data_IF_940855078727
#
_entry.id   IF_940855078727
#
_cell.length_a   1.000
_cell.length_b   1.000
_cell.length_c   1.000
_cell.angle_alpha   90.00
_cell.angle_beta   90.00
_cell.angle_gamma   90.00
#
_symmetry.space_group_name_H-M   'P 1'
#
loop_
_entity.id
_entity.type
_entity.pdbx_description
1 polymer ?
#
# COMPACT_ATOMS: atom_id res chain seq x y z
N UNK A 1 -32.46 -4.69 -0.49
CA UNK A 1 -31.83 -3.37 -0.30
C UNK A 1 -31.10 -3.33 1.12
N UNK A 2 -30.06 -3.39 1.28
CA UNK A 2 -29.09 -4.27 2.41
C UNK A 2 -28.31 -3.22 3.65
N UNK A 3 -28.92 -4.23 4.91
CA UNK A 3 -28.69 -3.04 6.40
C UNK A 3 -27.05 -3.16 6.23
N UNK A 4 -26.31 -2.03 5.89
CA UNK A 4 -25.01 -1.68 6.23
C UNK A 4 -24.70 -0.85 7.37
N UNK A 5 -25.75 -0.11 8.04
CA UNK A 5 -25.69 0.99 9.07
C UNK A 5 -25.72 0.36 9.96
N UNK A 6 -24.23 1.18 11.00
CA UNK A 6 -24.10 1.18 11.99
C UNK A 6 -23.54 -0.27 12.83
N UNK A 7 -22.02 -0.19 14.19
CA UNK A 7 -21.87 -0.30 14.75
C UNK A 7 -20.85 -1.24 14.61
N UNK A 8 -19.59 -0.96 14.89
CA UNK A 8 -18.59 -2.04 15.85
C UNK A 8 -18.07 -0.91 16.93
N UNK A 9 -18.28 -2.29 17.97
CA UNK A 9 -17.73 -1.47 19.03
C UNK A 9 -16.80 -2.71 19.97
N UNK A 10 -15.56 -2.30 20.09
CA UNK A 10 -14.74 -2.82 20.91
C UNK A 10 -14.05 -4.33 21.01
N UNK A 11 -12.77 -4.81 20.97
CA UNK A 11 -12.39 -5.78 22.04
C UNK A 11 -11.64 -7.22 21.55
N UNK A 12 -10.69 -7.46 21.18
CA UNK A 12 -9.74 -8.27 22.10
C UNK A 12 -8.38 -8.35 21.74
N UNK A 13 -7.16 -8.27 22.53
CA UNK A 13 -5.60 -8.44 22.36
C UNK A 13 -5.38 -10.24 21.96
N UNK A 14 -4.59 -10.43 21.19
CA UNK A 14 -3.97 -11.57 21.00
C UNK A 14 -2.65 -11.39 20.54
N UNK A 15 -1.45 -10.62 21.80
CA UNK A 15 -0.42 -10.61 21.40
C UNK A 15 0.18 -11.63 21.24
N UNK A 16 0.70 -12.27 19.69
CA UNK A 16 1.57 -13.35 19.39
C UNK A 16 2.89 -12.36 19.03
N UNK A 17 4.24 -13.23 19.61
CA UNK A 17 5.31 -12.32 19.29
C UNK A 17 6.29 -13.20 18.00
N UNK A 18 5.00 -12.72 17.22
CA UNK A 18 6.03 -12.67 15.67
C UNK A 18 7.55 -12.62 16.08
N UNK A 19 8.18 -13.63 15.67
CA UNK A 19 9.25 -14.27 15.18
C UNK A 19 9.63 -12.94 13.64
N UNK A 20 9.94 -12.26 14.22
CA UNK A 20 10.59 -11.36 12.40
C UNK A 20 11.75 -12.72 12.30
N UNK A 21 11.74 -12.89 11.07
CA UNK A 21 12.61 -13.68 10.21
C UNK A 21 14.39 -12.66 10.46
N UNK A 22 14.99 -13.04 11.45
CA UNK A 22 16.43 -11.73 11.47
C UNK A 22 16.88 -12.18 10.03
N UNK A 23 16.12 -11.36 9.13
CA UNK A 23 17.37 -11.22 7.87
C UNK A 23 18.80 -11.17 8.40
N UNK A 24 19.37 -12.61 8.29
CA UNK A 24 20.20 -12.51 8.55
C UNK A 24 21.73 -11.36 7.73
N UNK A 25 21.96 -10.93 8.52
CA UNK A 25 22.75 -9.58 8.08
C UNK A 25 24.06 -9.85 7.27
N UNK A 26 24.24 -10.87 6.26
CA UNK A 26 24.75 -10.30 4.54
C UNK A 26 24.30 -9.07 4.16
N UNK A 27 25.26 -8.18 4.03
CA UNK A 27 25.48 -6.54 4.09
C UNK A 27 24.81 -6.68 1.92
N UNK A 28 23.70 -7.04 1.56
CA UNK A 28 23.18 -7.50 0.23
C UNK A 28 22.36 -6.23 0.45
N UNK A 29 22.65 -5.10 -0.80
CA UNK A 29 22.02 -3.90 -1.63
C UNK A 29 20.86 -4.42 -1.82
N UNK A 30 20.11 -3.30 -1.27
CA UNK A 30 18.54 -3.25 -2.31
C UNK A 30 18.05 -3.65 -3.39
N UNK A 31 17.71 -4.72 -3.83
CA UNK A 31 16.87 -5.40 -4.94
C UNK A 31 16.27 -3.72 -5.75
N UNK A 32 17.03 -4.08 -7.07
CA UNK A 32 16.70 -2.99 -8.23
C UNK A 32 14.81 -3.52 -8.35
N UNK A 33 14.32 -4.32 -8.23
CA UNK A 33 12.49 -4.42 -8.60
C UNK A 33 11.91 -3.87 -7.61
N UNK A 34 12.52 -3.77 -6.00
CA UNK A 34 11.88 -3.50 -5.15
C UNK A 34 12.26 -1.64 -5.17
N UNK A 35 13.12 -0.95 -5.53
CA UNK A 35 13.84 0.41 -5.83
C UNK A 35 12.52 0.91 -6.80
N UNK A 36 12.56 0.07 -7.94
CA UNK A 36 11.83 0.79 -9.19
C UNK A 36 10.01 0.75 -8.70
N UNK A 37 9.70 -0.45 -7.75
CA UNK A 37 8.39 -0.64 -6.98
C UNK A 37 8.24 0.51 -6.41
N UNK A 38 9.05 1.08 -5.42
CA UNK A 38 8.82 2.61 -4.51
C UNK A 38 8.70 3.33 -5.29
N UNK A 39 9.66 3.79 -5.80
CA UNK A 39 9.66 4.81 -7.11
C UNK A 39 8.65 4.94 -7.56
N UNK A 40 7.97 3.63 -8.70
CA UNK A 40 6.64 3.50 -9.38
C UNK A 40 5.58 4.19 -8.26
N UNK A 41 5.44 3.21 -6.99
CA UNK A 41 4.32 3.43 -6.42
C UNK A 41 4.12 4.89 -5.61
N UNK A 42 5.56 5.82 -5.08
CA UNK A 42 5.63 6.78 -4.58
C UNK A 42 4.73 8.01 -5.18
N UNK A 43 4.43 8.72 -4.59
CA UNK A 43 3.83 10.24 -4.84
C UNK A 43 2.17 10.34 -4.42
N UNK A 44 2.13 12.01 -4.84
CA UNK A 44 0.58 12.53 -4.62
C UNK A 44 -0.68 11.67 -5.12
N UNK A 45 -1.62 11.37 -4.80
CA UNK A 45 -2.65 10.79 -5.90
C UNK A 45 -3.86 12.12 -5.33
N UNK A 46 -4.62 13.11 -6.31
CA UNK A 46 -5.36 13.94 -5.68
C UNK A 46 -6.66 12.60 -6.76
N UNK A 47 -7.41 12.90 -5.62
CA UNK A 47 -9.09 12.13 -5.92
C UNK A 47 -9.19 10.99 -6.67
N UNK A 48 -10.07 9.82 -6.26
CA UNK A 48 -10.44 8.51 -6.47
C UNK A 48 -11.39 8.76 -7.62
N UNK A 49 -11.51 8.54 -8.78
CA UNK A 49 -12.28 8.06 -9.52
C UNK A 49 -13.11 6.44 -9.38
N UNK A 50 -13.74 6.14 -9.04
CA UNK A 50 -14.98 5.25 -9.28
C UNK A 50 -15.62 5.52 -10.68
N UNK A 51 -15.60 4.37 -11.26
CA UNK A 51 -15.75 3.63 -12.76
C UNK A 51 -17.11 2.80 -12.04
N UNK A 52 -18.44 2.45 -12.50
CA UNK A 52 -19.54 1.39 -13.05
C UNK A 52 -19.51 1.51 -14.16
N UNK A 53 -19.53 0.50 -14.83
CA UNK A 53 -19.72 0.27 -15.93
C UNK A 53 -18.97 1.81 -17.16
N UNK A 54 -20.15 1.79 -17.65
CA UNK A 54 -19.74 3.46 -18.67
C UNK A 54 -19.64 4.83 -17.59
N UNK A 55 -19.72 4.70 -15.94
CA UNK A 55 -19.97 6.07 -15.49
C UNK A 55 -18.87 6.43 -14.47
N UNK A 56 -18.57 7.23 -14.74
CA UNK A 56 -17.64 8.10 -13.84
C UNK A 56 -18.24 8.58 -12.54
N UNK A 57 -17.50 8.53 -11.27
CA UNK A 57 -18.02 9.44 -9.93
C UNK A 57 -16.59 9.38 -9.40
N UNK A 58 -16.25 11.17 -9.32
CA UNK A 58 -15.07 11.27 -8.95
C UNK A 58 -15.70 11.57 -7.21
N UNK A 59 -14.22 10.95 -5.91
CA UNK A 59 -14.68 11.51 -4.94
C UNK A 59 -13.68 12.01 -4.41
N UNK A 60 -13.37 13.01 -3.82
CA UNK A 60 -12.70 14.48 -3.09
C UNK A 60 -12.06 13.30 -1.74
N UNK A 61 -11.12 12.63 -2.75
CA UNK A 61 -10.26 11.61 -1.72
C UNK A 61 -8.65 12.05 -1.98
N UNK A 62 -7.73 11.96 -1.38
CA UNK A 62 -6.39 11.72 -1.57
C UNK A 62 -5.53 11.17 -0.69
N UNK A 63 -4.47 10.59 -1.60
CA UNK A 63 -3.21 9.44 -0.84
C UNK A 63 -1.99 9.93 -1.28
N UNK A 64 -1.38 10.22 -0.21
CA UNK A 64 0.59 10.53 -0.37
C UNK A 64 0.88 9.43 0.44
N UNK A 65 1.61 8.55 -0.76
CA UNK A 65 2.86 7.45 -0.40
C UNK A 65 3.72 7.72 -0.68
N UNK A 66 4.58 8.32 0.47
CA UNK A 66 6.11 8.90 0.61
C UNK A 66 7.19 7.92 1.35
N UNK A 67 8.20 7.72 0.27
CA UNK A 67 9.38 6.73 1.17
C UNK A 67 9.74 7.15 2.04
N UNK A 68 10.15 6.45 3.09
CA UNK A 68 10.81 6.58 4.48
C UNK A 68 11.53 5.26 5.02
N UNK A 69 12.59 5.49 5.47
CA UNK A 69 13.47 4.85 6.24
C UNK A 69 12.58 4.85 7.55
N UNK A 70 12.66 3.25 8.19
CA UNK A 70 12.09 3.02 9.81
C UNK A 70 13.53 2.19 9.90
N UNK A 71 14.33 2.61 10.88
CA UNK A 71 15.04 1.49 11.54
C UNK A 71 14.66 0.13 11.58
N UNK A 72 13.77 0.21 12.51
CA UNK A 72 13.14 -1.40 12.99
C UNK A 72 12.61 -2.63 11.91
N UNK A 73 12.75 -1.39 10.70
CA UNK A 73 11.82 -2.62 9.65
C UNK A 73 13.52 -3.01 8.89
N UNK A 74 14.46 -3.02 9.06
CA UNK A 74 15.68 -2.91 8.65
C UNK A 74 15.77 -3.66 6.96
N UNK A 75 15.81 -2.71 6.54
CA UNK A 75 16.21 -3.50 4.80
C UNK A 75 15.28 -3.53 3.82
N UNK A 76 14.25 -3.53 4.19
CA UNK A 76 12.56 -3.25 4.03
C UNK A 76 12.40 -2.06 3.15
N UNK A 77 11.69 -2.01 1.78
CA UNK A 77 11.03 -0.86 1.34
C UNK A 77 9.90 -0.31 2.17
N UNK A 78 9.99 0.95 2.58
CA UNK A 78 8.92 1.24 3.19
C UNK A 78 8.26 2.94 2.97
N UNK A 79 6.93 2.86 2.50
CA UNK A 79 5.94 3.74 2.09
C UNK A 79 5.25 4.56 3.30
N UNK A 80 5.37 5.59 4.23
CA UNK A 80 4.37 6.04 4.73
C UNK A 80 3.47 6.50 3.65
N UNK A 81 2.33 5.89 4.18
CA UNK A 81 0.35 6.22 3.86
C UNK A 81 -0.21 7.34 4.40
N UNK A 82 -0.65 8.41 3.76
CA UNK A 82 -1.70 8.85 4.75
C UNK A 82 -2.81 9.27 3.30
N UNK A 83 -4.07 8.97 4.06
CA UNK A 83 -5.26 9.05 3.17
C UNK A 83 -6.11 10.29 3.69
N UNK A 84 -6.35 11.20 2.80
CA UNK A 84 -7.57 11.92 3.20
C UNK A 84 -9.00 11.97 2.55
N UNK A 85 -9.85 12.20 2.77
CA UNK A 85 -11.48 12.07 2.49
C UNK A 85 -11.66 13.57 2.77
N UNK A 86 -12.00 14.44 1.79
CA UNK A 86 -12.84 16.02 2.12
C UNK A 86 -11.82 16.67 3.08
N UNK A 87 -10.78 16.11 2.92
CA UNK A 87 -9.42 17.22 3.32
C UNK A 87 -9.41 16.70 4.88
N UNK A 88 -9.89 15.81 5.36
CA UNK A 88 -9.83 15.25 6.70
C UNK A 88 -9.12 13.89 6.43
N UNK A 89 -8.10 14.18 7.36
CA UNK A 89 -6.82 12.79 7.56
C UNK A 89 -8.39 11.74 8.02
N UNK A 90 -8.04 10.53 7.54
CA UNK A 90 -8.73 9.04 8.28
C UNK A 90 -7.77 7.88 8.37
N UNK A 91 -6.41 7.80 7.65
CA UNK A 91 -5.59 7.15 7.99
C UNK A 91 -4.32 7.20 7.74
N UNK A 92 -3.33 6.72 8.51
CA UNK A 92 -1.95 6.62 8.07
C UNK A 92 -1.46 5.49 8.44
N UNK A 93 -0.42 4.92 7.58
CA UNK A 93 -0.14 3.68 7.97
C UNK A 93 1.75 3.81 7.14
N UNK A 94 2.05 2.32 7.56
CA UNK A 94 3.18 1.87 6.90
C UNK A 94 2.94 0.93 6.36
N UNK A 95 3.87 1.32 5.06
CA UNK A 95 3.36 -0.42 3.89
C UNK A 95 5.09 -0.94 3.58
N UNK A 96 5.41 -2.03 4.14
CA UNK A 96 6.54 -2.48 4.73
C UNK A 96 6.75 -3.49 3.43
N UNK A 97 7.78 -3.65 2.40
CA UNK A 97 7.70 -4.30 0.97
C UNK A 97 9.02 -5.07 1.53
N UNK A 98 9.09 -6.47 0.47
CA UNK A 98 10.47 -6.96 0.34
C UNK A 98 9.92 -7.82 -0.76
N UNK A 99 11.25 -8.15 -1.32
CA UNK A 99 11.12 -8.79 -2.41
C UNK A 99 11.77 -10.80 -2.57
N UNK A 100 11.05 -11.32 -3.08
CA UNK A 100 11.82 -13.00 -3.14
C UNK A 100 12.43 -12.49 -4.21
N UNK A 101 13.61 -12.97 -4.32
CA UNK A 101 15.36 -12.82 -5.15
C UNK A 101 14.91 -13.64 -6.27
N UNK A 102 13.40 -15.65 -6.34
CA UNK A 102 13.62 -16.29 -6.61
C UNK A 102 13.01 -15.96 -7.98
N UNK A 103 11.99 -14.79 -7.84
CA UNK A 103 10.66 -14.86 -8.67
C UNK A 103 10.49 -13.26 -9.22
N UNK A 104 10.98 -12.07 -8.39
CA UNK A 104 10.61 -10.99 -8.42
C UNK A 104 9.45 -10.20 -7.65
N UNK A 105 9.43 -11.18 -7.26
CA UNK A 105 7.56 -11.11 -6.50
C UNK A 105 7.81 -10.08 -5.55
N UNK A 106 7.29 -9.07 -4.96
CA UNK A 106 7.13 -8.25 -4.01
C UNK A 106 6.02 -8.63 -3.02
N UNK A 107 6.28 -8.71 -1.55
CA UNK A 107 5.41 -9.14 -0.38
C UNK A 107 5.09 -7.57 -0.01
N UNK A 108 4.46 -6.79 0.09
CA UNK A 108 3.56 -5.86 1.22
C UNK A 108 2.82 -5.65 2.08
N UNK A 109 3.27 -5.64 3.31
CA UNK A 109 2.87 -6.18 4.50
C UNK A 109 2.16 -4.67 5.39
N UNK A 110 1.16 -4.20 5.79
CA UNK A 110 0.96 -3.27 5.41
C UNK A 110 0.38 -3.06 7.05
N UNK A 111 0.87 -2.06 7.91
CA UNK A 111 1.25 -2.01 9.56
C UNK A 111 0.41 -0.76 9.71
N UNK A 112 -0.82 -0.25 10.66
CA UNK A 112 -1.24 0.78 11.14
C UNK A 112 -0.38 1.66 12.03
N UNK A 113 -0.63 2.55 12.37
CA UNK A 113 0.00 2.74 13.67
C UNK A 113 -1.24 2.82 14.99
N UNK A 114 -1.05 2.47 16.00
CA UNK A 114 -1.34 2.36 17.31
C UNK A 114 -2.64 4.14 17.25
N UNK A 115 -3.15 4.16 18.26
CA UNK A 115 -3.82 5.90 18.70
C UNK A 115 -2.86 6.47 19.31
N UNK A 116 -1.35 6.39 19.89
CA UNK A 116 -1.11 6.89 20.68
C UNK A 116 0.36 7.55 19.57
N UNK A 117 0.63 6.86 18.46
CA UNK A 117 1.23 8.00 17.28
C UNK A 117 0.69 8.39 16.30
N UNK A 118 -0.71 7.93 15.75
CA UNK A 118 -1.13 8.42 14.73
C UNK A 118 -1.64 9.80 14.46
N UNK A 119 -1.73 10.06 15.89
CA UNK A 119 -2.97 11.02 15.98
C UNK A 119 -2.96 12.18 14.43
N UNK A 120 -4.09 11.59 14.25
CA UNK A 120 -4.50 11.67 12.63
C UNK A 120 -4.97 13.51 12.58
N UNK A 121 -4.81 14.74 13.75
CA UNK A 121 -4.80 15.99 13.46
C UNK A 121 -3.23 16.47 13.05
N UNK A 122 -3.67 17.33 12.24
CA UNK A 122 -2.30 18.26 11.91
C UNK A 122 -1.55 17.44 10.97
N UNK A 123 -0.21 17.66 10.96
CA UNK A 123 1.06 16.76 10.29
C UNK A 123 1.51 15.82 10.84
N UNK A 124 1.79 15.04 10.23
CA UNK A 124 2.73 13.52 10.82
C UNK A 124 3.97 14.27 11.23
N UNK A 125 4.46 14.21 12.44
CA UNK A 125 5.91 13.91 12.66
C UNK A 125 6.61 12.71 12.57
N UNK A 126 7.62 12.98 11.03
CA UNK A 126 8.67 12.05 10.83
C UNK A 126 9.54 11.37 11.68
N UNK A 127 9.96 12.90 12.76
CA UNK A 127 11.04 12.23 13.51
C UNK A 127 10.86 11.17 14.22
N UNK A 128 9.24 10.78 14.62
CA UNK A 128 8.69 9.64 15.77
C UNK A 128 9.26 8.00 14.54
N UNK A 129 9.48 8.58 13.42
CA UNK A 129 9.59 6.80 12.49
C UNK A 129 10.96 6.50 12.93
N UNK A 130 12.07 7.28 13.38
CA UNK A 130 13.35 6.83 13.93
C UNK A 130 13.31 6.27 15.56
N UNK A 131 12.58 6.46 16.30
CA UNK A 131 12.27 5.61 17.70
C UNK A 131 10.61 4.60 17.61
N UNK A 132 10.59 4.01 16.43
CA UNK A 132 8.90 3.49 16.24
C UNK A 132 9.47 1.89 17.48
N UNK A 133 8.88 1.53 18.27
CA UNK A 133 8.81 0.02 18.86
C UNK A 133 7.70 -0.35 17.67
N UNK A 134 7.83 -1.87 18.04
CA UNK A 134 6.91 -2.82 17.69
C UNK A 134 5.36 -2.79 17.94
N UNK A 135 5.66 -2.27 19.70
CA UNK A 135 4.37 -2.18 20.19
C UNK A 135 3.52 -0.32 19.65
N UNK A 136 3.99 -0.04 18.69
CA UNK A 136 3.53 1.28 18.42
C UNK A 136 2.89 0.98 16.65
N UNK A 137 2.82 -0.22 16.64
CA UNK A 137 2.56 -0.65 15.21
C UNK A 137 1.57 -1.87 15.28
N UNK A 138 0.83 -2.14 14.52
CA UNK A 138 -0.48 -3.03 14.80
C UNK A 138 -0.64 -3.92 12.73
N UNK A 139 -0.38 -5.16 13.41
CA UNK A 139 0.21 -5.32 11.66
C UNK A 139 -0.95 -5.86 11.52
N UNK A 140 -2.02 -5.93 9.88
CA UNK A 140 -2.71 -6.36 9.38
C UNK A 140 -2.70 -7.42 8.46
N UNK A 141 -2.54 -9.08 8.95
CA UNK A 141 -2.10 -9.87 8.01
C UNK A 141 -2.90 -10.28 7.18
N UNK A 142 -4.36 -10.10 7.11
CA UNK A 142 -5.46 -10.48 6.13
C UNK A 142 -5.49 -9.13 5.38
N UNK A 143 -4.31 -8.47 5.17
CA UNK A 143 -3.99 -7.22 4.26
C UNK A 143 -2.84 -7.25 3.12
N UNK A 144 -2.05 -8.43 3.69
CA UNK A 144 -0.88 -8.77 2.53
C UNK A 144 -1.29 -8.74 1.34
N UNK A 145 -0.22 -8.15 0.01
CA UNK A 145 -0.26 -7.78 -0.79
C UNK A 145 0.94 -8.38 -1.85
N UNK A 146 0.62 -9.36 -2.81
CA UNK A 146 1.61 -9.54 -3.64
C UNK A 146 1.40 -8.82 -4.78
N UNK A 147 2.32 -8.83 -4.75
CA UNK A 147 3.33 -7.53 -6.38
C UNK A 147 3.69 -8.13 -7.25
N UNK A 148 3.62 -8.17 -8.47
CA UNK A 148 4.52 -8.62 -9.78
C UNK A 148 5.21 -7.84 -10.53
N UNK A 149 6.01 -7.63 -11.02
CA UNK A 149 6.77 -6.72 -12.31
C UNK A 149 6.14 -7.23 -13.37
N UNK A 150 5.79 -6.31 -14.13
CA UNK A 150 4.93 -6.31 -15.47
C UNK A 150 6.04 -6.01 -16.68
N UNK A 151 6.30 -6.94 -17.52
CA UNK A 151 6.92 -6.59 -18.90
C UNK A 151 6.44 -5.54 -19.83
N UNK A 152 5.28 -4.80 -19.47
CA UNK A 152 4.38 -4.13 -20.54
C UNK A 152 5.10 -2.21 -20.20
N UNK A 153 5.26 -1.65 -21.32
CA UNK A 153 5.58 -0.37 -21.34
C UNK A 153 4.41 0.27 -20.97
N UNK A 154 3.41 0.11 -20.54
CA UNK A 154 1.88 1.00 -19.89
C UNK A 154 1.93 0.34 -18.82
N UNK A 155 2.17 -0.59 -18.43
CA UNK A 155 2.16 -0.85 -16.58
C UNK A 155 3.35 -1.78 -16.25
N UNK A 156 3.42 -1.44 -15.20
CA UNK A 156 4.96 -1.83 -14.21
C UNK A 156 4.92 -2.41 -13.33
N UNK A 157 3.87 -2.75 -12.93
CA UNK A 157 3.49 -3.64 -11.74
C UNK A 157 1.98 -4.01 -11.55
N UNK A 158 1.91 -5.35 -11.37
CA UNK A 158 0.50 -5.85 -11.14
C UNK A 158 0.46 -6.35 -9.57
N UNK A 159 -0.50 -5.87 -8.84
CA UNK A 159 -1.07 -6.39 -7.97
C UNK A 159 -1.65 -7.79 -7.83
N UNK A 160 -1.48 -8.83 -7.57
CA UNK A 160 -1.29 -10.52 -7.74
C UNK A 160 -2.91 -10.08 -6.95
N UNK A 161 -3.02 -9.83 -5.23
CA UNK A 161 -3.61 -9.36 -4.68
C UNK A 161 -4.02 -8.45 -4.13
N UNK A 162 -4.95 -7.44 -3.67
CA UNK A 162 -5.12 -6.58 -2.93
C UNK A 162 -6.45 -6.66 -2.31
N UNK A 163 -6.05 -7.32 -1.37
CA UNK A 163 -7.64 -7.85 0.25
C UNK A 163 -8.45 -6.48 0.41
N UNK A 164 -9.64 -6.23 0.26
CA UNK A 164 -9.98 -5.67 0.90
C UNK A 164 -9.52 -5.63 2.68
N UNK A 165 -9.86 -4.90 3.19
CA UNK A 165 -8.90 -4.16 4.45
C UNK A 165 -9.76 -3.26 5.23
N UNK A 166 -10.72 -3.73 6.04
CA UNK A 166 -11.72 -2.88 6.68
C UNK A 166 -11.85 -4.40 7.66
N UNK A 167 -12.49 -4.33 8.83
CA UNK A 167 -12.12 -5.01 9.83
C UNK A 167 -13.65 -6.18 10.21
N UNK A 168 -14.85 -5.44 9.22
CA UNK A 168 -15.88 -5.32 9.53
C UNK A 168 -16.33 -6.77 8.37
N UNK A 169 -16.11 -7.44 7.97
CA UNK A 169 -16.19 -8.23 6.39
C UNK A 169 -15.64 -10.04 6.74
N UNK A 170 -16.54 -10.91 7.30
CA UNK A 170 -15.68 -12.57 7.54
C UNK A 170 -14.88 -12.56 6.36
N UNK A 171 -15.66 -12.06 4.74
CA UNK A 171 -14.74 -12.25 3.58
C UNK A 171 -14.50 -11.27 2.89
N UNK A 172 -13.53 -10.44 3.08
CA UNK A 172 -13.40 -8.99 2.29
C UNK A 172 -13.40 -9.53 0.70
N UNK A 173 -13.60 -8.77 -0.37
CA UNK A 173 -13.40 -9.08 -1.72
C UNK A 173 -11.75 -8.66 -1.89
N UNK A 174 -11.56 -9.75 -2.81
CA UNK A 174 -10.05 -9.66 -3.12
C UNK A 174 -9.84 -8.64 -4.63
N UNK A 175 -9.36 -7.31 -4.43
CA UNK A 175 -8.95 -6.43 -5.54
C UNK A 175 -7.51 -6.93 -6.20
N UNK A 176 -7.97 -7.16 -7.53
CA UNK A 176 -6.44 -6.68 -8.28
C UNK A 176 -6.25 -5.36 -8.70
N UNK A 177 -4.75 -5.02 -8.52
CA UNK A 177 -4.32 -3.68 -8.98
C UNK A 177 -3.60 -3.51 -10.16
N UNK A 178 -3.23 -2.50 -11.30
CA UNK A 178 -2.28 -2.30 -11.92
C UNK A 178 -1.87 -0.92 -12.00
N UNK A 179 -0.54 -1.09 -10.81
CA UNK A 179 0.47 0.51 -11.04
C UNK A 179 0.96 0.66 -12.68
N UNK A 180 0.27 1.77 -13.01
CA UNK A 180 1.20 2.55 -14.33
C UNK A 180 2.21 3.50 -13.91
N UNK A 181 2.88 4.46 -14.52
CA UNK A 181 3.73 5.50 -13.83
C UNK A 181 2.57 6.68 -13.21
N UNK A 182 1.66 6.52 -13.88
CA UNK A 182 0.44 8.12 -13.61
C UNK A 182 -0.77 7.86 -12.81
N UNK A 183 -0.87 6.03 -12.47
CA UNK A 183 -2.43 5.80 -12.03
C UNK A 183 -1.76 4.43 -11.65
N UNK A 184 -2.83 4.10 -10.30
CA UNK A 184 -3.07 3.09 -9.67
C UNK A 184 -4.72 2.51 -10.46
N UNK A 185 -4.57 1.59 -10.83
CA UNK A 185 -5.99 1.19 -10.91
C UNK A 185 -6.31 -0.20 -10.25
N UNK A 186 -6.86 -0.14 -9.05
CA UNK A 186 -7.72 -1.06 -8.50
C UNK A 186 -9.09 -1.33 -9.53
N UNK A 187 -9.49 -3.08 -9.55
CA UNK A 187 -10.30 -3.28 -9.94
C UNK A 187 -11.30 -4.56 -8.87
N UNK A 188 -12.40 -4.29 -8.51
CA UNK A 188 -13.29 -5.49 -7.23
C UNK A 188 -13.09 -6.82 -8.47
N UNK A 189 -13.33 -7.45 -7.70
CA UNK A 189 -13.33 -9.14 -8.37
C UNK A 189 -14.32 -9.52 -6.99
N UNK A 190 -15.60 -10.22 -7.42
CA UNK A 190 -16.38 -10.97 -6.26
C UNK A 190 -15.75 -12.11 -6.77
N UNK A 191 -15.53 -12.71 -4.91
CA UNK A 191 -14.67 -14.25 -5.11
C UNK A 191 -15.53 -15.09 -5.39
N UNK A 192 -15.86 -15.52 -6.70
CA UNK A 192 -16.13 -16.84 -7.66
C UNK A 192 -16.02 -16.79 -9.19
N UNK A 193 -16.59 -15.63 -9.90
CA UNK A 193 -16.83 -15.94 -11.52
C UNK A 193 -16.08 -14.26 -11.96
N UNK A 194 -14.94 -14.24 -12.17
CA UNK A 194 -14.23 -13.21 -13.12
C UNK A 194 -14.89 -13.20 -14.67
N UNK A 195 -15.19 -14.55 -15.21
CA UNK A 195 -15.86 -14.38 -16.34
C UNK A 195 -17.35 -14.43 -16.77
N UNK A 196 -18.17 -13.84 -16.12
CA UNK A 196 -19.40 -13.81 -15.97
C UNK A 196 -19.87 -12.60 -15.39
N UNK A 197 -19.07 -11.62 -14.99
CA UNK A 197 -19.56 -9.91 -14.37
C UNK A 197 -19.68 -9.35 -15.58
N UNK A 198 -20.58 -8.89 -16.15
CA UNK A 198 -20.84 -7.72 -17.09
C UNK A 198 -19.60 -6.72 -16.89
N UNK A 199 -19.59 -5.96 -18.24
CA UNK A 199 -18.47 -4.75 -17.91
C UNK A 199 -19.02 -3.75 -17.47
N UNK A 200 -20.16 -3.83 -17.32
CA UNK A 200 -21.15 -2.86 -17.22
C UNK A 200 -21.51 -2.66 -15.47
N UNK A 201 -20.92 -3.85 -14.65
CA UNK A 201 -21.21 -4.21 -13.12
C UNK A 201 -19.99 -4.03 -12.87
N UNK A 202 -19.13 -4.08 -13.58
CA UNK A 202 -17.31 -4.00 -12.60
C UNK A 202 -16.99 -2.67 -12.35
N UNK A 203 -16.71 -1.99 -11.03
CA UNK A 203 -16.52 -1.50 -10.21
C UNK A 203 -15.01 -1.16 -10.33
N UNK A 204 -14.46 -0.17 -10.79
CA UNK A 204 -13.00 0.10 -10.92
C UNK A 204 -12.85 1.55 -9.62
N UNK A 205 -11.37 1.39 -9.40
CA UNK A 205 -11.05 2.80 -8.85
C UNK A 205 -10.00 3.19 -9.31
N UNK A 206 -10.26 4.01 -9.74
CA UNK A 206 -8.92 4.62 -10.10
C UNK A 206 -7.53 5.89 -8.96
N UNK A 207 -6.94 5.59 -9.02
CA UNK A 207 -6.04 6.69 -8.30
C UNK A 207 -4.81 7.66 -9.31
N UNK A 208 -5.32 8.57 -9.06
CA UNK A 208 -4.53 9.25 -10.41
C UNK A 208 -3.19 10.24 -9.42
N UNK A 209 -2.27 9.89 -9.83
CA UNK A 209 -0.29 10.59 -9.23
C UNK A 209 -0.68 12.08 -9.81
N UNK A 210 -0.51 12.90 -8.92
CA UNK A 210 -0.50 14.27 -9.68
C UNK A 210 1.30 14.49 -9.66
N UNK A 211 1.69 13.78 -8.34
CA UNK A 211 3.28 13.90 -7.91
C UNK A 211 3.87 13.02 -7.53
N UNK A 212 5.41 12.81 -8.27
CA UNK A 212 5.97 11.90 -7.94
C UNK A 212 6.83 12.06 -6.37
N UNK A 213 7.27 11.27 -5.24
CA UNK A 213 8.53 11.43 -4.43
C UNK A 213 9.70 10.83 -4.82
N UNK A 214 11.15 11.40 -4.57
CA UNK A 214 11.75 11.14 -4.43
C UNK A 214 12.46 9.85 -3.67
N UNK A 215 13.03 8.34 -4.08
CA UNK A 215 13.56 7.59 -2.81
C UNK A 215 14.72 8.68 -1.82
N UNK A 216 14.10 8.39 -0.48
CA UNK A 216 15.49 9.01 0.02
C UNK A 216 17.04 7.86 -0.24
N UNK A 217 18.54 9.13 -0.21
CA UNK A 217 19.77 8.19 -0.47
C UNK A 217 19.50 7.55 0.41
N UNK A 218 19.52 7.14 1.70
CA UNK A 218 19.20 6.08 3.08
C UNK A 218 18.99 4.93 2.25
N UNK A 219 18.01 4.76 1.66
CA UNK A 219 17.43 3.55 0.84
C UNK A 219 18.13 2.92 -0.46
N UNK A 220 19.05 3.84 -1.15
CA UNK A 220 19.29 3.30 -2.13
C UNK A 220 20.67 2.57 -1.56
N UNK A 221 21.01 2.91 -0.36
CA UNK A 221 22.55 2.03 -0.12
C UNK A 221 23.53 2.55 -0.68
N UNK A 222 24.45 1.73 -0.96
CA UNK A 222 25.60 1.46 -2.05
C UNK A 222 25.32 2.23 -3.46
N UNK A 223 23.88 2.15 -4.33
CA UNK A 223 23.55 2.19 -5.36
C UNK A 223 23.59 3.73 -5.66
N UNK A 224 24.46 3.89 -6.66
CA UNK A 224 24.29 5.48 -7.61
C UNK A 224 22.86 5.54 -7.69
N UNK A 225 22.58 4.49 -8.82
CA UNK A 225 21.91 4.44 -10.12
C UNK A 225 20.76 3.13 -9.56
N UNK A 226 19.56 3.45 -9.54
CA UNK A 226 18.85 2.98 -10.48
C UNK A 226 18.14 3.43 -11.32
N UNK A 227 17.19 2.40 -12.39
CA UNK A 227 16.35 2.75 -13.29
C UNK A 227 15.06 2.96 -12.90
N UNK A 228 14.69 4.18 -12.63
CA UNK A 228 13.05 4.70 -12.47
C UNK A 228 12.18 4.27 -13.55
N UNK A 229 11.14 3.44 -13.60
CA UNK A 229 10.79 3.08 -14.77
C UNK A 229 9.90 3.82 -15.07
N UNK A 230 9.48 5.24 -14.07
CA UNK A 230 8.56 6.27 -14.70
C UNK A 230 9.23 7.84 -15.13
N UNK A 231 10.36 7.54 -15.13
CA UNK A 231 11.41 8.72 -15.66
C UNK A 231 11.40 8.37 -17.28
#
# INVERSE_FOLDING_TARGET
MSKYWIQCIALILLVLPFHFVEAEGNGQEPSTTLLNFLSAMSGKYLYTEQMIGNQSYSRPSSLILRPVSVPMFNRTGTLYAEEFLSNVTVRRSLMVSEVNRKNNTIFTYPFNFTEQVSNLNGSFNFSILDHLLSSDLVYSHVCDRVVAPRRNKRAVFDFISWPFCTATLDSPPIYTAVLTCKNITVTMHDVSVVSSIPESQKVKFILHKSESFPLPTSMLGNRQQYENPCL
#
